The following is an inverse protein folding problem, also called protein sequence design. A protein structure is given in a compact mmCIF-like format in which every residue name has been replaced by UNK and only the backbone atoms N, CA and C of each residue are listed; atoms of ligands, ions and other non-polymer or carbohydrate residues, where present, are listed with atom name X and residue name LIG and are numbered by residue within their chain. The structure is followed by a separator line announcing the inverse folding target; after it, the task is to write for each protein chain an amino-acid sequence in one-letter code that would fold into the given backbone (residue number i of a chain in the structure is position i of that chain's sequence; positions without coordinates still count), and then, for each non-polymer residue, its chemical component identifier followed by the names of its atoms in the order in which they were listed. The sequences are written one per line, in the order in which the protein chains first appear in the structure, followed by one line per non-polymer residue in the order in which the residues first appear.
data_IF_905240589416
#
_entry.id   IF_905240589416
#
_cell.length_a   1.000
_cell.length_b   1.000
_cell.length_c   1.000
_cell.angle_alpha   90.00
_cell.angle_beta   90.00
_cell.angle_gamma   90.00
#
_symmetry.space_group_name_H-M   'P 1'
#
loop_
_entity.id
_entity.type
_entity.pdbx_description
1 polymer ?
#
# COMPACT_ATOMS: atom_id res chain seq x y z
N UNK A 1 31.38 15.52 -17.18
CA UNK A 1 29.62 15.22 -15.97
C UNK A 1 28.67 15.52 -17.33
N UNK A 2 27.89 14.46 -17.33
CA UNK A 2 26.78 14.39 -18.67
C UNK A 2 25.45 15.14 -17.99
N UNK A 3 25.48 16.32 -18.96
CA UNK A 3 24.57 17.32 -18.89
C UNK A 3 23.12 16.32 -19.50
N UNK A 4 22.43 15.84 -18.11
CA UNK A 4 21.27 15.22 -18.80
C UNK A 4 20.26 16.39 -19.84
N UNK A 5 20.00 15.51 -21.03
CA UNK A 5 19.06 16.39 -22.25
C UNK A 5 17.38 16.54 -21.57
N UNK A 6 17.02 17.15 -21.90
CA UNK A 6 15.90 18.09 -20.88
C UNK A 6 14.66 17.34 -21.03
N UNK A 7 14.30 16.47 -20.36
CA UNK A 7 12.82 15.89 -20.55
C UNK A 7 11.62 16.16 -21.51
N UNK A 8 11.90 17.80 -20.99
CA UNK A 8 10.15 18.33 -22.03
C UNK A 8 11.46 19.76 -22.41
N UNK A 9 11.14 20.50 -23.64
CA UNK A 9 11.27 21.79 -23.89
C UNK A 9 10.46 22.97 -24.39
N UNK A 10 10.46 23.75 -23.61
CA UNK A 10 9.59 25.09 -23.96
C UNK A 10 9.50 25.33 -25.44
N UNK A 11 8.64 24.93 -26.59
CA UNK A 11 8.40 25.76 -27.59
C UNK A 11 8.17 27.23 -27.58
N UNK A 12 6.94 27.40 -27.20
CA UNK A 12 6.06 28.61 -26.93
C UNK A 12 5.86 29.30 -25.22
N UNK A 13 5.62 30.08 -24.96
CA UNK A 13 5.83 30.68 -23.46
C UNK A 13 4.63 31.16 -23.21
N UNK A 14 3.62 31.20 -24.15
CA UNK A 14 2.46 32.18 -24.09
C UNK A 14 1.22 31.37 -24.04
N UNK A 15 1.21 29.62 -23.31
CA UNK A 15 0.01 29.10 -24.06
C UNK A 15 -0.77 29.39 -22.52
N UNK A 16 -2.48 29.32 -23.28
CA UNK A 16 -3.29 29.39 -22.32
C UNK A 16 -2.91 28.46 -20.99
N UNK A 17 -4.29 29.34 -19.89
CA UNK A 17 -4.53 28.23 -18.50
C UNK A 17 -5.20 26.65 -19.40
N UNK A 18 -5.96 26.80 -20.16
CA UNK A 18 -6.84 25.46 -20.59
C UNK A 18 -5.77 24.53 -21.25
N UNK A 19 -4.44 25.07 -22.08
CA UNK A 19 -3.44 24.12 -22.81
C UNK A 19 -2.95 23.63 -21.44
N UNK A 20 -2.35 24.72 -20.78
CA UNK A 20 -1.13 24.29 -19.20
C UNK A 20 -2.11 22.76 -18.57
N UNK A 21 -3.64 23.08 -18.86
CA UNK A 21 -4.27 22.21 -17.85
C UNK A 21 -4.18 20.82 -18.82
N UNK A 22 -4.65 20.57 -19.55
CA UNK A 22 -4.01 19.52 -20.55
C UNK A 22 -2.90 19.00 -20.63
N UNK A 23 -1.71 19.25 -20.67
CA UNK A 23 -0.49 19.09 -20.63
C UNK A 23 -0.50 17.96 -19.25
N UNK A 24 -0.55 18.80 -18.15
CA UNK A 24 -0.70 18.40 -16.88
C UNK A 24 -1.90 17.43 -16.87
N UNK A 25 -2.77 17.38 -17.35
CA UNK A 25 -3.85 16.32 -17.45
C UNK A 25 -3.15 14.82 -17.90
N UNK A 26 -2.70 15.06 -19.28
CA UNK A 26 -2.07 14.04 -20.15
C UNK A 26 -0.56 13.63 -19.28
N UNK A 27 0.25 14.49 -18.52
CA UNK A 27 1.97 13.71 -18.59
C UNK A 27 0.71 12.87 -16.79
N UNK A 28 0.09 13.55 -16.18
CA UNK A 28 -0.89 12.61 -15.08
C UNK A 28 -0.98 11.44 -15.54
N UNK A 29 -1.72 11.41 -16.35
CA UNK A 29 -2.75 10.50 -16.85
C UNK A 29 -1.69 9.20 -17.31
N UNK A 30 -0.46 9.69 -18.25
CA UNK A 30 0.74 8.73 -18.53
C UNK A 30 1.21 8.17 -17.15
N UNK A 31 1.38 9.20 -16.29
CA UNK A 31 2.06 8.35 -14.58
C UNK A 31 1.28 7.35 -14.22
N UNK A 32 -0.42 7.67 -14.64
CA UNK A 32 -1.53 6.80 -13.81
C UNK A 32 -1.23 5.26 -14.56
N UNK A 33 -1.31 5.45 -15.66
CA UNK A 33 -0.81 3.84 -16.56
C UNK A 33 0.09 3.23 -16.06
N UNK A 34 1.25 3.99 -15.76
CA UNK A 34 2.88 2.90 -15.49
C UNK A 34 2.30 2.38 -13.76
N UNK A 35 1.44 3.06 -13.35
CA UNK A 35 0.91 2.36 -11.70
C UNK A 35 0.53 1.40 -12.00
N UNK A 36 1.40 0.27 -10.81
CA UNK A 36 0.47 -1.27 -10.89
C UNK A 36 -0.73 -0.36 -10.09
N UNK A 37 -1.93 -1.64 -10.47
CA UNK A 37 -3.13 -1.64 -9.56
C UNK A 37 -2.18 -2.40 -8.14
N UNK A 38 -3.01 -1.05 -7.21
CA UNK A 38 -2.88 -1.72 -5.68
C UNK A 38 -3.60 -3.01 -5.93
N UNK A 39 -2.55 -4.51 -5.42
CA UNK A 39 -3.07 -5.51 -5.62
C UNK A 39 -4.16 -5.50 -4.54
N UNK A 40 -5.09 -6.16 -4.25
CA UNK A 40 -6.79 -5.95 -3.58
C UNK A 40 -5.46 -6.27 -1.82
N UNK A 41 -5.97 -6.28 -0.84
CA UNK A 41 -4.95 -6.02 0.33
C UNK A 41 -4.92 -7.13 0.45
N UNK A 42 -4.06 -8.28 0.50
CA UNK A 42 -4.37 -9.97 0.58
C UNK A 42 -4.55 -10.14 2.21
N UNK A 43 -5.64 -10.50 1.79
CA UNK A 43 -5.95 -10.85 3.55
C UNK A 43 -5.09 -11.21 4.63
N UNK A 44 -4.91 -10.33 5.80
CA UNK A 44 -3.38 -9.58 6.00
C UNK A 44 -3.23 -11.52 6.58
N UNK A 45 -2.56 -12.01 5.53
CA UNK A 45 -1.78 -13.23 6.46
C UNK A 45 -1.54 -13.55 7.65
N UNK A 46 -2.37 -14.70 8.29
CA UNK A 46 -2.44 -15.12 9.80
C UNK A 46 -1.48 -14.40 10.91
N UNK A 47 -0.54 -14.25 10.68
CA UNK A 47 0.24 -13.11 10.76
C UNK A 47 -0.06 -11.86 11.60
N UNK A 48 -1.37 -11.51 11.48
CA UNK A 48 -1.52 -9.70 11.44
C UNK A 48 -2.88 -10.07 12.21
N UNK A 49 -3.55 -11.25 11.99
CA UNK A 49 -4.80 -11.47 12.93
C UNK A 49 -4.60 -11.05 14.82
N UNK A 50 -5.61 -10.22 15.00
CA UNK A 50 -6.06 -9.25 15.96
C UNK A 50 -5.74 -10.88 17.25
N UNK A 51 -6.99 -11.93 16.90
CA UNK A 51 -7.32 -12.68 17.56
C UNK A 51 -5.48 -13.55 18.49
N UNK A 52 -4.19 -13.36 17.82
CA UNK A 52 -2.97 -13.44 18.34
C UNK A 52 -2.69 -12.77 19.73
N UNK A 53 -3.21 -11.12 19.66
CA UNK A 53 -2.42 -10.68 20.21
C UNK A 53 -3.13 -10.85 21.66
N UNK A 54 -4.81 -11.40 21.33
CA UNK A 54 -5.54 -11.34 22.26
C UNK A 54 -5.29 -13.07 23.81
N UNK A 55 -5.20 -13.04 24.70
CA UNK A 55 -5.66 -14.15 25.87
C UNK A 55 -6.02 -15.08 25.14
N UNK A 56 -5.82 -16.38 25.38
CA UNK A 56 -6.93 -17.51 25.11
C UNK A 56 -7.49 -17.74 26.82
N UNK A 57 -8.77 -17.63 26.65
CA UNK A 57 -9.76 -18.02 27.99
C UNK A 57 -9.58 -19.25 28.56
N UNK A 58 -8.83 -19.39 29.70
CA UNK A 58 -8.91 -20.64 30.52
C UNK A 58 -9.81 -21.40 30.58
N UNK A 59 -9.20 -23.05 30.19
CA UNK A 59 -10.58 -23.68 30.81
C UNK A 59 -11.31 -23.88 32.29
N UNK A 60 -12.56 -23.73 32.62
CA UNK A 60 -12.56 -24.33 33.53
C UNK A 60 -13.62 -25.59 33.78
N UNK A 61 -12.63 -26.11 35.27
CA UNK A 61 -13.28 -27.70 35.78
C UNK A 61 -12.17 -28.38 36.27
N UNK A 62 -12.18 -29.25 36.61
CA UNK A 62 -11.62 -30.11 37.57
C UNK A 62 -10.41 -30.27 36.90
N UNK A 63 -9.01 -30.08 36.95
CA UNK A 63 -8.24 -30.50 36.16
C UNK A 63 -7.63 -29.77 35.61
N UNK A 64 -8.38 -28.35 35.21
CA UNK A 64 -8.13 -27.95 34.21
C UNK A 64 -6.61 -26.75 34.31
N UNK A 65 -6.43 -26.75 35.69
CA UNK A 65 -4.75 -25.78 36.36
C UNK A 65 -3.83 -27.19 35.81
N UNK A 66 -4.15 -28.33 35.99
CA UNK A 66 -2.86 -29.58 35.88
C UNK A 66 -2.37 -28.86 34.32
N UNK A 67 -4.29 -29.68 33.34
CA UNK A 67 -3.67 -29.34 31.87
C UNK A 67 -2.87 -27.79 31.28
N UNK A 68 -3.03 -27.30 31.73
CA UNK A 68 -2.65 -25.74 31.17
C UNK A 68 -1.48 -25.96 31.36
N UNK A 69 -0.41 -26.71 32.57
CA UNK A 69 1.05 -26.56 32.38
C UNK A 69 1.67 -27.56 31.45
N UNK A 70 0.69 -28.73 31.53
CA UNK A 70 1.34 -29.97 30.67
C UNK A 70 1.09 -30.19 29.37
N UNK A 71 0.40 -29.40 28.73
CA UNK A 71 -0.19 -29.28 27.55
C UNK A 71 0.65 -28.35 26.48
N UNK A 72 1.63 -29.36 25.95
CA UNK A 72 2.06 -29.10 24.80
C UNK A 72 1.99 -30.37 23.33
#
# INVERSE_FOLDING_TARGET
MSEREPYLTIVRGDATPEETAALVAAIAARAAAGRPQPAPTAAAGRWRDPAREMRRPLAHGPGAWRTAFLGR
#
